data_IF_220808150010
#
_entry.id   IF_220808150010
#
_cell.length_a   1.000
_cell.length_b   1.000
_cell.length_c   1.000
_cell.angle_alpha   90.00
_cell.angle_beta   90.00
_cell.angle_gamma   90.00
#
_symmetry.space_group_name_H-M   'P 1'
#
loop_
_entity.id
_entity.type
_entity.pdbx_description
1 polymer ?
#
# COMPACT_ATOMS: atom_id res chain seq x y z
N UNK A 1 12.39 -5.60 -17.70
CA UNK A 1 11.69 -4.71 -18.60
C UNK A 1 10.19 -5.02 -18.47
N UNK A 2 9.60 -5.38 -17.29
CA UNK A 2 8.18 -5.85 -16.60
C UNK A 2 7.52 -5.04 -15.64
N UNK A 3 8.28 -4.21 -15.12
CA UNK A 3 7.89 -3.16 -14.15
C UNK A 3 7.07 -2.07 -14.46
N UNK A 4 7.43 -1.58 -15.75
CA UNK A 4 6.95 -0.58 -16.75
C UNK A 4 6.08 -0.72 -16.92
N UNK A 5 5.15 -1.86 -17.46
CA UNK A 5 3.88 -2.40 -17.95
C UNK A 5 2.58 -2.53 -16.49
N UNK A 6 2.88 -2.66 -15.75
CA UNK A 6 1.95 -2.52 -14.71
C UNK A 6 1.83 -0.99 -13.65
N UNK A 7 2.64 -0.46 -14.10
CA UNK A 7 2.40 1.00 -13.86
C UNK A 7 1.68 1.85 -14.82
N UNK A 8 1.96 1.54 -16.34
CA UNK A 8 1.25 1.63 -17.18
C UNK A 8 -0.44 1.38 -16.91
N UNK A 9 -0.48 0.21 -17.17
CA UNK A 9 -1.97 -0.21 -16.88
C UNK A 9 -2.57 0.28 -15.33
N UNK A 10 -2.44 0.44 -14.49
CA UNK A 10 -2.71 1.25 -13.34
C UNK A 10 -3.04 2.81 -13.85
N UNK A 11 -1.91 3.31 -14.54
CA UNK A 11 -1.98 4.59 -14.60
C UNK A 11 -2.99 5.01 -15.51
N UNK A 12 -3.51 4.13 -16.46
CA UNK A 12 -4.25 4.04 -17.76
C UNK A 12 -5.48 3.79 -16.98
N UNK A 13 -5.51 3.13 -16.30
CA UNK A 13 -6.87 3.32 -15.31
C UNK A 13 -7.44 4.36 -14.66
N UNK A 14 -6.28 4.77 -13.98
CA UNK A 14 -6.32 6.52 -13.19
C UNK A 14 -6.68 7.51 -14.18
N UNK A 15 -5.58 7.54 -15.07
CA UNK A 15 -5.89 8.74 -16.31
C UNK A 15 -7.08 8.17 -16.88
N UNK A 16 -7.67 7.38 -17.48
CA UNK A 16 -9.45 7.33 -17.42
C UNK A 16 -10.58 7.76 -16.49
N UNK A 17 -10.22 7.40 -15.17
CA UNK A 17 -11.29 7.63 -14.28
C UNK A 17 -10.92 9.40 -13.75
N UNK A 18 -10.02 9.88 -13.91
CA UNK A 18 -9.61 11.10 -14.20
C UNK A 18 -10.42 11.97 -14.89
N UNK A 19 -10.31 11.43 -16.28
CA UNK A 19 -10.91 12.04 -17.53
C UNK A 19 -12.16 12.00 -17.23
N UNK A 20 -13.15 10.87 -16.58
CA UNK A 20 -14.01 10.85 -16.71
C UNK A 20 -14.75 11.62 -16.09
N UNK A 21 -14.25 11.94 -14.32
CA UNK A 21 -14.16 12.62 -13.69
C UNK A 21 -14.28 14.12 -14.30
N UNK A 22 -13.41 14.49 -14.73
CA UNK A 22 -13.39 15.67 -15.26
C UNK A 22 -14.46 16.30 -16.27
N UNK A 23 -14.70 15.43 -17.02
CA UNK A 23 -15.84 15.31 -18.21
C UNK A 23 -17.25 15.80 -17.42
N UNK A 24 -17.30 14.99 -16.44
CA UNK A 24 -18.51 14.83 -15.64
C UNK A 24 -18.81 15.85 -14.70
N UNK A 25 -17.83 16.60 -14.02
CA UNK A 25 -17.46 17.91 -13.25
C UNK A 25 -17.96 18.72 -14.57
N UNK A 26 -17.32 19.01 -15.77
CA UNK A 26 -17.07 20.10 -17.07
C UNK A 26 -19.01 19.97 -17.49
N UNK A 27 -19.54 19.09 -18.10
CA UNK A 27 -20.76 18.65 -18.21
C UNK A 27 -21.92 19.02 -16.56
N UNK A 28 -21.37 18.87 -15.85
CA UNK A 28 -22.29 19.74 -14.44
C UNK A 28 -21.98 21.26 -14.58
N UNK A 29 -21.11 22.04 -14.63
CA UNK A 29 -21.27 22.85 -14.75
C UNK A 29 -21.74 24.23 -15.97
N UNK A 30 -21.64 23.37 -17.41
CA UNK A 30 -22.73 23.36 -18.49
C UNK A 30 -23.83 23.32 -17.99
N UNK A 31 -24.65 22.40 -17.26
CA UNK A 31 -25.96 22.32 -16.76
C UNK A 31 -26.47 23.56 -15.62
N UNK A 32 -25.29 23.77 -14.95
CA UNK A 32 -25.91 24.71 -13.82
C UNK A 32 -25.95 25.90 -14.67
N UNK A 33 -25.07 26.29 -15.90
CA UNK A 33 -24.96 27.08 -16.61
C UNK A 33 -26.32 27.44 -17.45
N UNK A 34 -27.03 26.17 -18.14
CA UNK A 34 -28.26 26.06 -18.72
C UNK A 34 -29.02 26.02 -17.78
N UNK A 35 -29.46 25.84 -16.47
CA UNK A 35 -30.36 26.79 -15.12
C UNK A 35 -30.39 28.26 -15.22
N UNK A 36 -29.23 28.62 -15.14
CA UNK A 36 -29.02 30.26 -14.89
C UNK A 36 -29.36 31.16 -16.21
N UNK A 37 -29.44 30.39 -17.84
CA UNK A 37 -29.62 30.77 -19.01
C UNK A 37 -31.14 30.60 -19.04
N UNK A 38 -31.98 30.09 -18.84
CA UNK A 38 -33.50 29.33 -18.39
C UNK A 38 -34.26 30.41 -17.64
N UNK A 39 -33.51 30.96 -16.21
CA UNK A 39 -33.82 31.89 -15.39
C UNK A 39 -33.76 33.27 -15.82
N UNK A 40 -32.46 33.63 -16.41
CA UNK A 40 -32.81 34.94 -17.40
C UNK A 40 -33.66 34.81 -18.82
N UNK A 41 -34.23 33.52 -19.42
CA UNK A 41 -34.52 33.75 -20.49
C UNK A 41 -33.78 33.66 -21.75
N UNK A 42 -32.52 33.66 -21.70
CA UNK A 42 -31.68 33.88 -22.71
C UNK A 42 -31.18 31.80 -23.32
N UNK A 43 -32.32 31.98 -24.72
CA UNK A 43 -32.36 30.81 -25.07
C UNK A 43 -30.99 30.72 -25.94
N UNK A 44 -29.81 31.82 -26.40
CA UNK A 44 -28.51 31.13 -26.96
C UNK A 44 -27.85 30.53 -26.55
N UNK A 45 -27.66 31.39 -25.27
CA UNK A 45 -26.60 30.65 -24.26
C UNK A 45 -27.11 29.05 -23.61
N UNK A 46 -28.49 28.82 -23.77
CA UNK A 46 -29.06 27.66 -23.82
C UNK A 46 -28.71 26.42 -24.38
N UNK A 47 -28.93 27.04 -25.88
CA UNK A 47 -28.62 25.98 -26.75
C UNK A 47 -26.87 25.67 -27.13
N UNK A 48 -25.91 26.98 -26.83
CA UNK A 48 -24.72 26.41 -26.58
C UNK A 48 -24.28 25.95 -25.70
N UNK A 49 -24.71 25.94 -24.66
CA UNK A 49 -24.39 25.08 -23.17
C UNK A 49 -24.85 23.33 -23.59
N UNK A 50 -26.02 23.27 -24.46
CA UNK A 50 -26.73 21.92 -25.00
C UNK A 50 -25.87 21.28 -26.14
N UNK A 51 -25.44 22.51 -26.78
CA UNK A 51 -24.34 21.64 -27.83
C UNK A 51 -22.87 20.84 -27.25
N UNK A 52 -22.48 21.91 -26.25
CA UNK A 52 -21.59 21.80 -26.04
C UNK A 52 -21.51 20.09 -25.09
N UNK A 53 -22.79 20.01 -24.26
CA UNK A 53 -22.98 18.60 -23.40
C UNK A 53 -22.98 17.69 -24.15
N UNK A 54 -24.17 18.19 -25.60
CA UNK A 54 -23.76 16.68 -26.65
C UNK A 54 -22.74 16.75 -26.75
N UNK A 55 -21.51 17.73 -27.49
CA UNK A 55 -20.08 16.94 -28.48
C UNK A 55 -19.18 16.59 -27.01
N UNK A 56 -19.53 16.99 -25.24
CA UNK A 56 -19.04 16.22 -24.43
C UNK A 56 -19.50 14.84 -24.32
N UNK A 57 -20.83 14.84 -24.25
CA UNK A 57 -21.20 12.97 -24.02
C UNK A 57 -21.02 11.95 -24.94
N UNK A 58 -20.98 12.63 -26.95
CA UNK A 58 -20.29 12.17 -28.15
C UNK A 58 -19.37 11.40 -28.09
N UNK A 59 -18.17 12.83 -27.25
CA UNK A 59 -16.59 12.16 -26.68
C UNK A 59 -16.69 11.20 -26.43
N UNK A 60 -17.07 9.82 -27.00
CA UNK A 60 -16.59 8.13 -26.59
C UNK A 60 -15.34 7.98 -25.45
N UNK A 61 -15.66 7.58 -24.03
CA UNK A 61 -14.59 7.54 -23.81
C UNK A 61 -13.71 6.45 -24.65
N UNK A 62 -12.44 6.80 -24.12
CA UNK A 62 -11.35 5.57 -25.16
C UNK A 62 -11.88 4.23 -24.54
N UNK A 63 -11.88 3.65 -25.60
CA UNK A 63 -12.24 2.20 -26.27
C UNK A 63 -12.47 1.40 -24.28
N UNK A 64 -12.77 1.42 -23.25
CA UNK A 64 -12.78 0.40 -22.27
C UNK A 64 -12.62 -0.81 -22.65
N UNK A 65 -11.10 -1.68 -22.54
CA UNK A 65 -11.16 -3.01 -23.26
C UNK A 65 -11.78 -3.81 -22.32
N UNK A 66 -12.71 -4.42 -22.99
CA UNK A 66 -14.18 -5.20 -22.31
C UNK A 66 -13.25 -6.30 -21.86
N UNK A 67 -13.61 -6.08 -20.89
CA UNK A 67 -13.35 -7.24 -19.46
C UNK A 67 -13.50 -8.37 -19.83
N UNK A 68 -12.54 -9.62 -21.11
CA UNK A 68 -13.00 -10.84 -21.20
C UNK A 68 -13.49 -11.34 -20.25
N UNK A 69 -14.79 -12.25 -20.34
CA UNK A 69 -15.64 -13.15 -19.54
C UNK A 69 -14.47 -13.75 -18.28
N UNK A 70 -14.65 -13.53 -16.62
CA UNK A 70 -13.73 -13.77 -16.25
C UNK A 70 -13.86 -15.16 -15.88
N UNK A 71 -12.81 -16.27 -15.79
CA UNK A 71 -13.05 -17.63 -15.54
C UNK A 71 -14.14 -17.83 -13.91
N UNK A 72 -14.66 -19.25 -14.25
CA UNK A 72 -15.93 -18.87 -12.95
C UNK A 72 -14.97 -19.23 -11.58
N UNK A 73 -13.11 -19.72 -11.90
CA UNK A 73 -12.64 -19.56 -10.72
C UNK A 73 -12.33 -18.86 -10.19
N UNK A 74 -12.26 -17.96 -10.56
CA UNK A 74 -11.95 -16.43 -10.37
C UNK A 74 -13.40 -15.60 -9.49
N UNK A 75 -14.28 -15.78 -10.13
CA UNK A 75 -15.67 -15.18 -9.70
C UNK A 75 -16.16 -16.15 -8.25
N UNK A 76 -15.43 -17.09 -7.99
CA UNK A 76 -15.99 -17.87 -6.70
C UNK A 76 -14.96 -17.62 -5.75
N UNK A 77 -13.77 -17.66 -6.25
CA UNK A 77 -13.27 -16.90 -5.22
C UNK A 77 -13.12 -15.29 -4.79
N UNK A 78 -13.43 -14.38 -5.58
CA UNK A 78 -13.87 -12.81 -5.17
C UNK A 78 -15.38 -13.07 -4.28
N UNK A 79 -15.65 -13.83 -4.28
CA UNK A 79 -17.31 -13.97 -3.69
C UNK A 79 -16.99 -14.26 -2.24
N UNK A 80 -15.48 -15.10 -2.46
CA UNK A 80 -15.26 -15.48 -0.72
C UNK A 80 -14.54 -14.68 -0.27
N UNK A 81 -14.11 -13.63 -0.96
CA UNK A 81 -12.84 -12.77 -0.71
C UNK A 81 -13.45 -11.07 -0.81
N UNK A 82 -14.76 -10.51 -0.14
CA UNK A 82 -15.35 -9.42 -0.45
C UNK A 82 -14.05 -8.31 -0.31
N UNK A 83 -13.14 -8.26 0.24
CA UNK A 83 -12.08 -7.36 0.61
C UNK A 83 -11.10 -6.71 -0.52
N UNK A 84 -11.76 -7.79 -1.61
CA UNK A 84 -10.68 -8.18 -2.79
C UNK A 84 -11.45 -6.41 -3.66
N UNK A 85 -12.33 -6.67 -3.59
CA UNK A 85 -13.27 -5.80 -4.18
C UNK A 85 -13.63 -4.35 -3.99
N UNK A 86 -12.86 -4.04 -2.47
CA UNK A 86 -12.55 -2.93 -1.73
C UNK A 86 -11.52 -1.99 -2.18
N UNK A 87 -11.84 -1.00 -2.61
CA UNK A 87 -11.00 0.12 -3.22
C UNK A 87 -10.02 0.38 -1.92
N UNK A 88 -10.42 0.63 -0.17
CA UNK A 88 -9.60 1.57 0.50
C UNK A 88 -9.13 -0.32 1.49
N UNK A 89 -9.06 -1.40 1.17
CA UNK A 89 -8.69 -2.74 1.35
C UNK A 89 -7.08 -3.32 0.74
N UNK A 90 -6.21 -2.59 1.30
CA UNK A 90 -4.77 -2.80 1.01
C UNK A 90 -4.72 -4.34 0.43
N UNK A 91 -5.20 -5.42 0.90
CA UNK A 91 -4.87 -6.17 0.46
C UNK A 91 -5.68 -7.00 -0.54
N UNK A 92 -6.26 -6.02 -1.12
CA UNK A 92 -6.70 -5.98 -2.81
C UNK A 92 -5.20 -5.64 -4.04
N UNK A 93 -4.78 -4.93 -3.69
CA UNK A 93 -3.15 -4.64 -4.35
C UNK A 93 -1.79 -5.65 -4.17
N UNK A 94 -1.94 -6.39 -2.68
CA UNK A 94 -1.11 -7.08 -2.59
C UNK A 94 -1.59 -8.35 -3.33
N UNK A 95 -2.89 -8.60 -3.41
CA UNK A 95 -3.34 -10.28 -4.01
C UNK A 95 -3.30 -10.16 -5.26
N UNK A 96 -3.20 -8.91 -6.43
CA UNK A 96 -2.90 -8.69 -7.61
C UNK A 96 -1.58 -8.84 -7.78
N UNK A 97 -1.04 -7.87 -6.88
CA UNK A 97 1.04 -7.78 -6.90
C UNK A 97 1.37 -9.78 -7.21
N UNK A 98 1.07 -10.50 -6.01
CA UNK A 98 1.20 -11.63 -5.80
C UNK A 98 0.84 -12.94 -6.76
N UNK A 99 -0.71 -12.46 -7.30
CA UNK A 99 -1.25 -13.07 -8.45
C UNK A 99 -0.16 -13.10 -9.94
N UNK A 100 0.07 -11.73 -10.21
CA UNK A 100 0.89 -11.60 -11.53
C UNK A 100 2.33 -11.98 -11.49
N UNK A 101 2.91 -12.00 -10.31
CA UNK A 101 4.49 -12.70 -10.39
C UNK A 101 4.38 -14.49 -9.44
N UNK A 102 3.21 -15.00 -9.57
CA UNK A 102 2.81 -15.99 -9.78
C UNK A 102 2.40 -16.93 -11.39
N UNK A 103 2.20 -16.04 -12.16
CA UNK A 103 1.30 -16.43 -13.38
C UNK A 103 2.93 -15.94 -14.23
N UNK A 104 3.89 -14.90 -13.91
CA UNK A 104 5.29 -14.61 -14.96
C UNK A 104 6.09 -15.45 -14.12
N UNK A 105 6.02 -16.08 -13.18
CA UNK A 105 7.04 -16.92 -12.72
C UNK A 105 6.86 -18.78 -13.06
N UNK A 106 5.64 -18.81 -13.08
CA UNK A 106 4.93 -20.55 -13.44
C UNK A 106 3.78 -20.05 -14.25
N UNK A 107 4.11 -19.96 -15.54
CA UNK A 107 3.11 -19.75 -16.87
C UNK A 107 2.43 -21.22 -16.70
N UNK A 108 2.65 -22.28 -16.24
CA UNK A 108 1.90 -23.70 -16.25
C UNK A 108 1.29 -23.70 -14.97
N UNK A 109 1.16 -22.89 -13.87
CA UNK A 109 -0.20 -22.83 -13.22
C UNK A 109 -1.56 -22.70 -13.74
N UNK A 110 -2.32 -23.78 -12.82
CA UNK A 110 -3.93 -23.73 -13.30
C UNK A 110 -4.26 -22.04 -12.18
N UNK A 111 -5.54 -21.64 -12.60
CA UNK A 111 -5.95 -20.31 -11.97
C UNK A 111 -6.00 -20.98 -10.55
N UNK A 112 -6.65 -21.77 -10.57
CA UNK A 112 -6.85 -22.44 -8.74
C UNK A 112 -5.46 -22.29 -7.66
N UNK A 113 -4.82 -23.14 -8.17
CA UNK A 113 -3.04 -23.37 -7.93
C UNK A 113 -2.83 -21.71 -7.61
N UNK A 114 -2.93 -20.80 -8.70
CA UNK A 114 -2.29 -19.49 -8.31
C UNK A 114 -3.16 -19.07 -6.63
N UNK A 115 -4.54 -19.01 -7.21
CA UNK A 115 -5.14 -17.97 -5.90
C UNK A 115 -4.92 -19.14 -4.63
N UNK A 116 -4.81 -20.22 -4.51
CA UNK A 116 -4.17 -20.74 -3.49
C UNK A 116 -2.82 -20.35 -2.94
N UNK A 117 -2.13 -19.83 -3.46
CA UNK A 117 -0.73 -19.32 -2.96
C UNK A 117 -0.92 -18.33 -2.67
N UNK A 118 -1.77 -16.93 -3.71
CA UNK A 118 -2.50 -15.71 -3.46
C UNK A 118 -3.15 -16.03 -2.05
N UNK A 119 -4.19 -16.57 -1.34
CA UNK A 119 -4.38 -16.98 -0.31
C UNK A 119 -3.45 -17.02 0.83
N UNK A 120 -2.46 -17.74 0.58
CA UNK A 120 -1.52 -18.31 1.53
C UNK A 120 -0.14 -16.99 2.17
N UNK A 121 -0.49 -16.47 0.72
CA UNK A 121 0.41 -15.12 0.79
C UNK A 121 -0.02 -14.30 2.04
N UNK A 122 -1.33 -13.87 1.57
CA UNK A 122 -2.40 -12.65 2.15
C UNK A 122 -2.87 -13.07 3.75
N UNK A 123 -2.86 -14.47 3.96
CA UNK A 123 -3.21 -15.08 5.57
C UNK A 123 -1.66 -14.57 6.13
N UNK A 124 -0.79 -14.70 5.34
CA UNK A 124 0.51 -14.86 5.93
C UNK A 124 1.09 -13.09 6.29
N UNK A 125 0.65 -11.88 5.59
CA UNK A 125 0.70 -10.54 5.87
C UNK A 125 -0.32 -10.16 6.36
N UNK A 126 -1.43 -10.77 6.90
CA UNK A 126 -2.56 -10.28 7.42
C UNK A 126 -3.06 -11.49 8.31
N UNK A 127 -2.61 -12.01 8.91
CA UNK A 127 -2.94 -12.79 9.66
C UNK A 127 -4.42 -12.67 10.75
N UNK A 128 -5.37 -12.98 10.66
CA UNK A 128 -6.61 -12.96 11.18
C UNK A 128 -6.70 -12.84 12.86
N UNK A 129 -5.48 -13.64 12.99
CA UNK A 129 -5.22 -14.00 14.87
C UNK A 129 -4.36 -13.63 15.20
N UNK A 130 -4.02 -12.59 15.98
CA UNK A 130 -2.50 -12.47 16.85
C UNK A 130 -1.71 -13.86 16.85
N UNK A 131 -1.11 -14.08 15.70
CA UNK A 131 0.12 -14.87 16.26
C UNK A 131 0.68 -14.74 17.60
N UNK A 132 0.30 -15.18 18.73
CA UNK A 132 1.67 -15.17 19.77
C UNK A 132 2.77 -15.42 19.64
N UNK A 133 3.77 -14.40 19.33
CA UNK A 133 5.73 -14.03 19.12
C UNK A 133 6.12 -15.04 19.71
N UNK A 134 5.45 -15.76 21.08
CA UNK A 134 6.14 -17.22 22.04
C UNK A 134 6.26 -18.24 21.78
N UNK A 135 5.28 -18.42 20.35
CA UNK A 135 4.80 -19.67 20.02
C UNK A 135 5.57 -20.30 18.89
N UNK A 136 6.49 -19.34 18.39
CA UNK A 136 7.68 -20.03 17.17
C UNK A 136 8.66 -20.62 18.13
N UNK A 137 8.64 -19.71 19.33
CA UNK A 137 10.33 -20.31 19.86
C UNK A 137 10.21 -21.97 20.61
N UNK A 138 9.03 -22.55 20.51
CA UNK A 138 8.46 -23.74 21.38
C UNK A 138 8.83 -24.94 20.75
N UNK A 139 10.06 -24.73 19.57
CA UNK A 139 10.68 -26.05 19.03
C UNK A 139 12.04 -26.25 19.20
N UNK A 140 12.94 -25.84 19.61
CA UNK A 140 14.25 -26.36 19.85
C UNK A 140 14.59 -26.72 21.64
N UNK A 141 14.47 -27.37 22.05
CA UNK A 141 14.90 -27.88 23.36
C UNK A 141 15.59 -29.28 23.11
N UNK A 142 16.55 -29.56 22.37
CA UNK A 142 17.71 -30.47 22.63
C UNK A 142 18.95 -30.13 21.79
N UNK A 143 19.76 -30.37 23.39
CA UNK A 143 21.43 -29.86 23.24
C UNK A 143 22.00 -29.11 22.02
N UNK A 144 22.65 -28.21 21.88
CA UNK A 144 24.11 -28.02 22.14
C UNK A 144 24.99 -26.99 22.83
N UNK A 145 25.88 -27.67 23.86
CA UNK A 145 27.30 -27.02 23.67
C UNK A 145 27.04 -25.34 24.13
N UNK A 146 27.87 -24.97 25.13
CA UNK A 146 28.31 -23.68 25.56
C UNK A 146 28.95 -23.20 24.60
N UNK A 147 29.21 -22.73 23.79
CA UNK A 147 30.05 -21.64 23.03
C UNK A 147 29.92 -20.32 23.22
N UNK A 148 30.59 -19.49 24.19
CA UNK A 148 30.53 -18.32 24.55
C UNK A 148 30.87 -17.56 23.02
N UNK A 149 29.16 -16.62 23.00
CA UNK A 149 29.21 -15.65 21.35
C UNK A 149 29.61 -14.38 22.52
N UNK A 150 30.84 -13.77 22.52
CA UNK A 150 31.47 -12.64 22.49
C UNK A 150 29.56 -11.60 22.29
N UNK A 151 28.65 -11.01 22.82
CA UNK A 151 28.08 -10.33 22.31
C UNK A 151 28.66 -9.00 22.56
N UNK A 152 28.33 -8.40 21.25
CA UNK A 152 28.49 -6.94 21.36
C UNK A 152 27.63 -6.14 22.16
N UNK A 153 27.70 -6.12 23.25
CA UNK A 153 27.34 -5.40 24.26
C UNK A 153 27.31 -3.84 24.24
N UNK A 154 26.37 -3.07 23.54
CA UNK A 154 26.37 -1.53 23.85
C UNK A 154 26.83 -1.65 25.41
N UNK A 155 27.62 -0.42 25.63
CA UNK A 155 28.06 -0.11 26.99
C UNK A 155 26.46 0.05 27.39
N UNK A 156 26.29 -0.27 28.99
CA UNK A 156 24.19 0.36 29.22
C UNK A 156 25.14 0.85 30.62
N UNK A 157 23.75 1.57 31.17
CA UNK A 157 24.06 2.88 32.34
C UNK A 157 24.41 2.22 33.60
N UNK A 158 24.36 0.95 33.74
CA UNK A 158 25.26 0.35 34.95
C UNK A 158 26.82 0.63 34.54
N UNK A 159 27.46 -0.01 33.58
CA UNK A 159 28.63 -0.19 32.90
C UNK A 159 29.37 2.11 33.22
N UNK A 160 28.65 2.42 33.32
CA UNK A 160 29.14 4.08 33.34
C UNK A 160 29.33 4.32 34.81
N UNK A 161 31.28 4.82 34.93
CA UNK A 161 31.89 5.17 35.76
C UNK A 161 30.93 6.47 36.47
N UNK A 162 31.39 6.24 37.82
CA UNK A 162 30.56 7.54 38.92
C UNK A 162 30.51 9.03 38.43
N UNK A 163 31.48 9.57 37.66
CA UNK A 163 31.96 10.45 36.89
C UNK A 163 31.31 10.62 35.51
N UNK A 164 30.74 9.74 34.41
CA UNK A 164 29.74 10.04 33.58
C UNK A 164 28.57 9.77 34.15
N UNK A 165 28.17 9.20 35.06
CA UNK A 165 26.53 9.20 35.54
C UNK A 165 26.19 9.98 36.21
N UNK A 166 27.63 11.46 36.74
CA UNK A 166 27.20 12.27 37.24
C UNK A 166 27.13 13.32 36.36
N UNK A 167 27.49 13.70 34.97
CA UNK A 167 27.62 14.17 33.77
C UNK A 167 26.35 14.06 33.07
N UNK A 168 25.52 12.76 33.08
CA UNK A 168 24.10 12.56 32.52
C UNK A 168 23.15 13.27 33.41
N UNK A 169 23.56 12.97 34.80
CA UNK A 169 22.74 13.92 35.72
C UNK A 169 22.81 15.28 35.65
N UNK A 170 23.63 15.95 35.61
CA UNK A 170 23.81 17.47 35.43
C UNK A 170 24.05 17.82 33.81
N UNK A 171 24.28 17.57 32.58
CA UNK A 171 24.02 17.79 31.77
C UNK A 171 23.15 16.81 30.42
N UNK A 172 23.04 15.83 30.82
CA UNK A 172 22.87 14.85 29.83
C UNK A 172 21.28 14.83 29.28
N UNK A 173 20.32 15.17 29.77
CA UNK A 173 19.18 15.80 29.53
C UNK A 173 19.20 17.09 28.18
N UNK A 174 20.09 18.19 28.79
CA UNK A 174 20.08 18.89 27.75
C UNK A 174 21.34 19.05 26.70
N UNK A 175 22.20 18.36 26.75
CA UNK A 175 23.47 18.18 25.75
C UNK A 175 22.69 16.97 24.94
N UNK A 176 21.79 15.76 25.31
CA UNK A 176 21.47 14.61 25.04
C UNK A 176 20.06 14.79 24.75
N UNK A 177 19.66 14.04 23.23
CA UNK A 177 18.19 14.10 23.19
C UNK A 177 17.80 12.77 23.95
N UNK A 178 18.72 11.69 23.82
CA UNK A 178 18.38 9.98 24.30
C UNK A 178 19.23 9.84 25.33
N UNK A 179 19.03 8.19 26.31
CA UNK A 179 19.83 7.99 26.92
C UNK A 179 20.96 7.32 25.86
N UNK A 180 20.40 6.74 24.60
CA UNK A 180 21.10 6.02 23.90
C UNK A 180 22.20 6.92 23.50
N UNK A 181 22.24 7.64 22.94
CA UNK A 181 22.90 8.91 22.14
C UNK A 181 23.97 8.96 23.09
N UNK A 182 23.49 9.38 24.95
CA UNK A 182 25.05 9.63 25.72
C UNK A 182 25.78 8.12 25.84
N UNK A 183 24.80 6.67 25.99
CA UNK A 183 26.20 5.99 25.98
C UNK A 183 26.93 5.70 24.52
N UNK A 184 26.37 5.85 23.80
CA UNK A 184 26.86 6.31 22.09
C UNK A 184 28.46 7.05 22.21
N UNK A 185 28.21 8.33 22.61
CA UNK A 185 29.12 9.35 22.52
C UNK A 185 30.51 8.51 23.68
N UNK A 186 29.64 8.11 25.15
CA UNK A 186 30.73 7.61 26.21
C UNK A 186 31.53 6.46 25.65
N UNK A 187 31.18 5.49 25.00
CA UNK A 187 31.63 4.31 24.26
C UNK A 187 31.94 4.65 23.16
N UNK A 188 32.26 5.54 22.31
CA UNK A 188 33.12 6.26 21.58
C UNK A 188 34.85 7.00 22.37
N UNK A 189 34.37 7.60 22.98
CA UNK A 189 35.50 8.18 24.09
C UNK A 189 36.08 7.49 24.48
N UNK A 190 35.81 6.15 25.34
CA UNK A 190 36.44 5.03 25.80
C UNK A 190 37.11 3.84 24.94
N UNK A 191 36.36 4.19 23.67
CA UNK A 191 37.17 3.10 22.93
C UNK A 191 38.35 3.78 21.95
N UNK A 192 39.19 4.60 22.51
CA UNK A 192 40.31 5.24 21.88
C UNK A 192 41.27 5.41 22.94
#
# INVERSE_FOLDING_TARGET
MSDQKVSFDSQIVNLNKYHKATKEAEIKKLKDGQREATKVSDLDTYDKNQEEIDKLEKEEPVKTVETESQPPEISAWITKNPWFNDANDERGGVAEGVWKSCLNKNPTWTNSQVLAHVDSRIESLYPTTPTNPRRSQSNLSENNTSTTRRSNKGLTMNDLTAEERDNWNSFGSELFKTEAEFLKAVSATRGK
#
